data_IF_377134171526
#
_entry.id   IF_377134171526
#
_cell.length_a   1.000
_cell.length_b   1.000
_cell.length_c   1.000
_cell.angle_alpha   90.00
_cell.angle_beta   90.00
_cell.angle_gamma   90.00
#
_symmetry.space_group_name_H-M   'P 1'
#
loop_
_entity.id
_entity.type
_entity.pdbx_description
1 polymer ?
#
# COMPACT_ATOMS: atom_id res chain seq x y z
N UNK A 1 15.32 -19.10 -6.78
CA UNK A 1 15.86 -18.15 -7.33
C UNK A 1 14.25 -17.11 -7.14
N UNK A 2 15.30 -15.63 -6.72
CA UNK A 2 14.06 -14.79 -6.56
C UNK A 2 14.16 -13.99 -7.85
N UNK A 3 13.00 -13.56 -8.71
CA UNK A 3 13.12 -12.78 -9.95
C UNK A 3 12.77 -11.15 -9.25
N UNK A 4 13.32 -10.51 -9.86
CA UNK A 4 13.04 -9.04 -9.73
C UNK A 4 12.95 -8.04 -10.52
N UNK A 5 11.52 -7.38 -10.70
CA UNK A 5 11.25 -6.73 -11.65
C UNK A 5 12.03 -5.07 -11.86
N UNK A 6 12.48 -4.46 -12.80
CA UNK A 6 12.68 -3.06 -13.19
C UNK A 6 11.57 -2.41 -13.89
N UNK A 7 10.95 -1.67 -14.04
CA UNK A 7 10.10 -0.76 -15.33
C UNK A 7 11.08 0.14 -15.06
N UNK A 8 10.34 1.54 -16.50
CA UNK A 8 10.56 2.80 -16.95
C UNK A 8 9.54 3.09 -16.70
N UNK A 9 8.42 4.14 -16.39
CA UNK A 9 7.29 4.78 -16.21
C UNK A 9 7.21 6.58 -16.06
N UNK A 10 6.41 7.17 -16.55
CA UNK A 10 6.32 8.73 -16.86
C UNK A 10 5.04 8.69 -15.92
N UNK A 11 4.80 7.93 -15.44
CA UNK A 11 3.64 7.84 -14.01
C UNK A 11 3.75 6.65 -13.36
N UNK A 12 3.08 6.58 -11.82
CA UNK A 12 3.72 6.23 -10.99
C UNK A 12 2.54 4.45 -11.14
N UNK A 13 1.17 4.48 -11.49
CA UNK A 13 0.22 3.97 -12.04
C UNK A 13 1.28 3.13 -12.78
N UNK A 14 1.51 3.43 -13.72
CA UNK A 14 2.18 2.33 -14.90
C UNK A 14 3.46 1.61 -14.46
N UNK A 15 4.68 2.53 -14.17
CA UNK A 15 5.79 2.07 -13.39
C UNK A 15 5.78 0.76 -12.33
N UNK A 16 4.48 1.26 -11.84
CA UNK A 16 4.17 -0.34 -10.59
C UNK A 16 3.69 -1.24 -10.88
N UNK A 17 2.20 -1.21 -11.88
CA UNK A 17 1.54 -2.41 -12.66
C UNK A 17 2.59 -2.71 -13.30
N UNK A 18 3.00 -1.94 -14.08
CA UNK A 18 3.75 -2.93 -15.77
C UNK A 18 5.17 -3.65 -14.75
N UNK A 19 5.62 -3.13 -13.33
CA UNK A 19 7.10 -3.90 -12.44
C UNK A 19 6.23 -5.36 -12.12
N UNK A 20 5.21 -5.20 -10.84
CA UNK A 20 4.25 -6.30 -10.86
C UNK A 20 3.85 -7.40 -11.91
N UNK A 21 3.12 -6.66 -12.82
CA UNK A 21 2.71 -8.10 -13.86
C UNK A 21 4.45 -8.47 -14.65
N UNK A 22 5.29 -8.07 -14.33
CA UNK A 22 6.46 -8.57 -14.78
C UNK A 22 7.00 -9.85 -13.45
N UNK A 23 6.27 -9.99 -12.44
CA UNK A 23 6.80 -10.98 -11.60
C UNK A 23 5.29 -11.44 -10.96
N UNK A 24 4.39 -11.27 -12.12
CA UNK A 24 2.99 -11.36 -11.57
C UNK A 24 2.82 -13.69 -11.48
N UNK A 25 3.80 -14.37 -12.71
CA UNK A 25 3.57 -15.65 -11.80
C UNK A 25 4.46 -16.37 -10.87
N UNK A 26 5.50 -15.01 -10.05
CA UNK A 26 5.59 -15.53 -8.80
C UNK A 26 5.14 -15.03 -7.43
N UNK A 27 4.14 -14.48 -7.64
CA UNK A 27 3.16 -13.96 -6.65
C UNK A 27 2.14 -14.87 -6.28
N UNK A 28 2.01 -15.40 -5.56
CA UNK A 28 0.88 -16.23 -5.05
C UNK A 28 0.44 -15.58 -3.73
N UNK A 29 -1.30 -15.52 -3.68
CA UNK A 29 -1.96 -14.32 -2.40
C UNK A 29 -2.86 -15.81 -1.86
N UNK A 30 -2.45 -16.29 -0.98
CA UNK A 30 -3.64 -17.18 0.28
C UNK A 30 -4.71 -16.59 0.09
N UNK A 31 -6.14 -17.32 -0.13
CA UNK A 31 -7.25 -17.10 -0.12
C UNK A 31 -7.38 -16.87 1.47
N UNK A 32 -7.01 -17.61 2.55
CA UNK A 32 -7.35 -17.60 4.01
C UNK A 32 -6.84 -16.38 4.58
N UNK A 33 -5.93 -15.20 4.40
CA UNK A 33 -5.47 -14.44 4.66
C UNK A 33 -5.84 -13.10 4.39
N UNK A 34 -6.29 -12.02 5.53
CA UNK A 34 -6.30 -10.64 4.95
C UNK A 34 -5.18 -10.27 4.23
N UNK A 35 -5.31 -9.40 3.07
CA UNK A 35 -4.30 -8.28 2.63
C UNK A 35 -3.73 -6.77 3.04
N UNK A 36 -3.09 -6.83 3.54
CA UNK A 36 -2.93 -5.45 4.25
C UNK A 36 -1.84 -4.88 3.54
N UNK A 37 -1.79 -3.56 2.84
CA UNK A 37 -1.12 -2.60 2.20
C UNK A 37 -0.70 -1.22 2.85
N UNK A 38 0.73 -1.41 3.52
CA UNK A 38 1.81 -0.35 3.99
C UNK A 38 1.54 0.51 3.32
N UNK A 39 1.01 2.00 3.22
CA UNK A 39 0.99 3.32 2.00
C UNK A 39 2.37 4.10 3.01
N UNK A 40 3.76 3.91 2.77
CA UNK A 40 4.47 4.44 3.34
C UNK A 40 4.18 6.26 3.45
N UNK A 41 4.07 7.09 4.25
CA UNK A 41 4.05 8.34 4.66
C UNK A 41 4.80 9.08 5.86
N UNK A 42 5.91 9.52 5.60
CA UNK A 42 6.53 10.48 6.49
C UNK A 42 5.94 11.72 7.63
N UNK A 43 5.35 12.59 6.31
CA UNK A 43 4.81 13.57 6.80
C UNK A 43 3.54 13.43 5.98
N UNK A 44 2.28 13.83 6.88
CA UNK A 44 0.94 14.12 6.35
C UNK A 44 0.69 15.62 5.88
N UNK A 45 1.77 16.17 6.21
CA UNK A 45 1.79 17.44 5.14
C UNK A 45 2.23 17.97 3.49
N UNK A 46 3.40 16.76 3.63
CA UNK A 46 4.32 16.69 2.57
C UNK A 46 4.06 16.12 1.71
N UNK A 47 3.32 15.73 0.48
CA UNK A 47 2.84 14.56 -0.09
C UNK A 47 4.28 13.80 -1.06
N UNK A 48 5.32 14.55 -1.09
CA UNK A 48 6.23 13.68 -1.66
C UNK A 48 7.07 12.76 -0.62
N UNK A 49 6.53 13.05 0.49
CA UNK A 49 7.17 11.90 1.41
C UNK A 49 6.53 11.09 1.94
N UNK A 50 5.43 11.04 1.08
CA UNK A 50 4.22 9.68 1.11
C UNK A 50 4.25 9.06 -0.16
N UNK A 51 4.03 7.69 -0.24
CA UNK A 51 3.21 6.62 -1.61
C UNK A 51 2.59 7.04 -2.65
N UNK A 52 2.95 7.62 -3.50
CA UNK A 52 2.14 8.32 -4.69
C UNK A 52 0.61 7.17 -4.69
N UNK A 53 -0.76 7.76 -4.64
CA UNK A 53 -2.21 6.99 -4.54
C UNK A 53 -2.55 6.25 -5.55
N UNK A 54 -1.77 6.81 -7.06
CA UNK A 54 -1.27 5.73 -8.47
C UNK A 54 -0.85 4.77 -8.16
N UNK A 55 0.24 4.50 -7.43
CA UNK A 55 1.17 3.45 -7.16
C UNK A 55 0.03 2.33 -6.35
N UNK A 56 -0.73 2.83 -5.13
CA UNK A 56 -1.43 1.78 -4.50
C UNK A 56 -3.04 1.58 -5.37
N UNK A 57 -3.23 2.47 -6.81
CA UNK A 57 -4.25 2.14 -7.23
C UNK A 57 -3.30 0.55 -8.03
N UNK A 58 -1.93 0.50 -8.18
CA UNK A 58 -1.73 -0.21 -9.73
C UNK A 58 -1.18 -1.75 -8.52
N UNK A 59 -1.10 -0.87 -7.64
CA UNK A 59 -1.17 -2.61 -6.47
C UNK A 59 -2.34 -3.19 -6.03
N UNK A 60 -3.27 -2.61 -5.80
CA UNK A 60 -4.73 -2.87 -5.55
C UNK A 60 -5.14 -3.57 -6.96
N UNK A 61 -5.47 -3.21 -8.01
CA UNK A 61 -5.96 -3.92 -9.51
C UNK A 61 -4.71 -4.98 -9.90
N UNK A 62 -3.53 -4.99 -9.43
CA UNK A 62 -2.94 -6.79 -9.65
C UNK A 62 -3.46 -7.27 -8.50
N UNK A 63 -3.46 -6.88 -7.04
CA UNK A 63 -4.17 -7.81 -6.24
C UNK A 63 -5.72 -8.48 -6.20
N UNK A 64 -6.18 -7.36 -6.82
CA UNK A 64 -7.98 -7.90 -7.29
C UNK A 64 -7.96 -8.65 -8.55
N UNK A 65 -6.41 -8.51 -9.66
CA UNK A 65 -6.58 -9.83 -10.74
C UNK A 65 -6.21 -11.17 -9.88
N UNK A 66 -5.46 -11.03 -8.78
CA UNK A 66 -5.15 -12.00 -8.08
C UNK A 66 -6.25 -12.50 -7.03
N UNK A 67 -6.98 -12.19 -6.93
CA UNK A 67 -8.45 -12.79 -6.94
C UNK A 67 -8.94 -11.75 -5.18
N UNK A 68 -7.60 -10.88 -4.47
CA UNK A 68 -8.40 -10.35 -3.67
C UNK A 68 -9.05 -9.49 -3.93
N UNK A 69 -10.08 -9.71 -2.44
CA UNK A 69 -11.20 -8.58 -2.41
C UNK A 69 -11.24 -7.51 -1.66
N UNK A 70 -10.87 -7.73 -0.41
CA UNK A 70 -10.50 -6.64 0.57
C UNK A 70 -9.51 -6.14 1.00
N UNK A 71 -9.24 -5.07 1.16
CA UNK A 71 -7.85 -4.46 2.15
C UNK A 71 -8.06 -3.91 2.95
N UNK A 72 -7.21 -3.64 3.61
CA UNK A 72 -6.64 -2.97 4.96
C UNK A 72 -5.58 -2.15 4.48
N UNK A 73 -5.55 -0.91 4.21
CA UNK A 73 -4.38 0.48 4.07
C UNK A 73 -3.93 0.56 5.53
N UNK A 74 -2.62 0.72 5.67
CA UNK A 74 -2.12 1.11 7.04
C UNK A 74 -0.89 1.99 6.59
N UNK A 75 -0.75 3.43 7.62
CA UNK A 75 0.49 3.76 7.92
C UNK A 75 0.39 4.46 9.27
N UNK A 76 1.65 5.01 10.18
CA UNK A 76 1.85 5.13 11.07
C UNK A 76 2.80 6.63 10.91
N UNK A 77 2.16 7.85 10.71
CA UNK A 77 3.22 8.71 10.14
C UNK A 77 3.98 9.40 11.09
N UNK A 78 5.53 9.70 11.06
CA UNK A 78 6.13 10.13 12.02
C UNK A 78 5.86 11.58 12.40
N UNK A 79 5.65 12.35 11.54
CA UNK A 79 5.36 13.88 11.67
C UNK A 79 4.21 14.17 12.22
N UNK A 80 3.78 14.47 13.18
CA UNK A 80 2.67 14.86 13.82
C UNK A 80 1.27 14.17 14.51
N UNK A 81 1.94 12.61 13.69
CA UNK A 81 0.74 11.24 13.97
C UNK A 81 -0.38 11.71 13.30
N UNK A 82 -1.02 12.48 12.65
CA UNK A 82 -1.54 12.63 11.53
C UNK A 82 -2.02 11.92 10.46
N UNK A 83 -1.83 10.61 10.88
CA UNK A 83 -2.20 9.62 9.68
C UNK A 83 -3.35 9.78 8.60
N UNK A 84 -4.36 9.76 9.49
CA UNK A 84 -6.13 9.84 8.77
C UNK A 84 -6.05 11.25 8.01
N UNK A 85 -5.40 12.09 8.22
CA UNK A 85 -5.68 13.59 7.64
C UNK A 85 -4.85 13.38 6.82
N UNK A 86 -3.52 12.61 6.53
CA UNK A 86 -2.61 12.58 5.75
C UNK A 86 -3.25 11.80 4.18
N UNK A 87 -4.32 10.74 5.24
CA UNK A 87 -5.08 9.76 4.17
C UNK A 87 -5.85 10.75 3.38
N UNK A 88 -6.56 11.67 4.12
CA UNK A 88 -7.51 12.96 3.67
C UNK A 88 -6.66 13.86 2.58
N UNK A 89 -5.43 13.67 2.84
CA UNK A 89 -5.18 15.93 2.21
C UNK A 89 -4.39 14.97 0.81
N UNK A 90 -3.99 13.59 1.00
CA UNK A 90 -3.13 12.94 -0.21
C UNK A 90 -4.20 11.85 -1.17
N UNK A 91 -5.22 12.58 -0.61
CA UNK A 91 -6.61 11.63 -1.45
C UNK A 91 -6.69 9.95 -1.76
N UNK A 92 -6.05 9.71 -0.39
CA UNK A 92 -6.10 7.92 -0.41
C UNK A 92 -7.52 7.67 -0.40
N UNK A 93 -8.17 8.51 0.33
CA UNK A 93 -9.81 7.91 0.59
C UNK A 93 -10.40 7.59 -0.65
N UNK A 94 -10.23 8.89 -2.08
CA UNK A 94 -10.98 8.15 -2.92
C UNK A 94 -10.70 6.49 -3.68
N UNK A 95 -9.72 5.88 -2.76
CA UNK A 95 -9.75 4.35 -3.35
C UNK A 95 -11.12 3.37 -2.92
N UNK A 96 -11.82 4.51 -2.11
CA UNK A 96 -13.26 3.65 -1.79
C UNK A 96 -13.98 3.43 -2.52
N UNK A 97 -13.94 4.37 -3.71
CA UNK A 97 -14.96 4.28 -4.82
C UNK A 97 -14.96 3.21 -5.65
N UNK A 98 -13.92 2.66 -6.04
CA UNK A 98 -13.93 1.34 -6.53
C UNK A 98 -13.22 -0.10 -5.78
N UNK A 99 -12.65 -0.10 -4.59
CA UNK A 99 -12.29 -1.12 -4.01
C UNK A 99 -13.11 -1.02 -2.62
N UNK A 100 -13.23 -2.46 -2.49
CA UNK A 100 -13.59 -2.51 -0.23
C UNK A 100 -12.37 -2.55 0.44
N UNK A 101 -11.92 -1.40 0.86
CA UNK A 101 -11.07 -0.63 1.66
C UNK A 101 -11.18 0.03 2.63
N UNK A 102 -10.44 -0.82 3.77
CA UNK A 102 -10.65 -0.05 4.94
C UNK A 102 -9.03 0.81 5.40
N UNK A 103 -9.24 1.26 5.99
CA UNK A 103 -7.64 2.53 6.52
C UNK A 103 -7.58 2.59 8.36
N UNK A 104 -6.23 2.61 8.29
CA UNK A 104 -5.84 2.49 9.88
C UNK A 104 -4.81 2.80 9.74
N UNK A 105 -4.95 3.86 11.45
CA UNK A 105 -4.01 4.24 11.71
C UNK A 105 -3.28 3.52 12.77
N UNK A 106 -1.46 3.14 12.61
CA UNK A 106 -0.74 2.31 13.22
C UNK A 106 -0.61 2.90 14.24
N UNK A 107 -0.37 4.21 14.57
CA UNK A 107 -0.22 5.00 15.75
C UNK A 107 -0.93 5.00 16.53
N UNK A 108 -2.28 4.34 16.30
CA UNK A 108 -3.07 4.36 17.22
C UNK A 108 -3.45 2.76 17.31
N UNK A 109 -2.72 1.96 16.95
CA UNK A 109 -2.86 0.31 17.14
C UNK A 109 -2.37 -0.25 18.14
N UNK A 110 -2.35 -1.64 18.78
CA UNK A 110 -1.76 -2.35 19.75
C UNK A 110 -0.48 -2.38 19.19
N UNK A 111 0.51 -2.37 20.10
CA UNK A 111 1.97 -2.68 19.53
C UNK A 111 2.16 -4.31 20.50
N UNK A 112 2.82 -5.37 19.52
CA UNK A 112 3.37 -6.16 20.44
C UNK A 112 4.81 -6.37 20.39
N UNK A 113 5.81 -6.68 21.66
CA UNK A 113 7.16 -7.07 21.72
C UNK A 113 7.31 -8.05 21.29
N UNK A 114 8.53 -8.21 19.97
CA UNK A 114 9.03 -9.45 19.90
C UNK A 114 10.57 -9.28 19.83
N UNK A 115 11.19 -9.62 20.19
CA UNK A 115 12.51 -10.06 20.05
C UNK A 115 13.17 -10.92 18.74
N UNK A 116 13.71 -9.29 17.86
CA UNK A 116 14.17 -9.75 16.06
C UNK A 116 15.85 -10.53 17.10
N UNK A 117 15.87 -11.65 16.31
CA UNK A 117 16.91 -12.17 16.48
C UNK A 117 19.12 -11.41 14.98
N UNK A 118 19.15 -11.03 15.81
CA UNK A 118 20.66 -10.04 15.15
C UNK A 118 21.19 -11.76 14.22
#
# INVERSE_FOLDING_TARGET
MVNVSLTRGTASYEAVKGALDLIGDDVDIPDDRPVLIKANMVSPTVELSATPVAAIRATLDFLVEKGVKKFTIVEGTAVDSDTMGGFQRFGYFSLREDYDVEFMDLNQDDSVIFECLD
#
